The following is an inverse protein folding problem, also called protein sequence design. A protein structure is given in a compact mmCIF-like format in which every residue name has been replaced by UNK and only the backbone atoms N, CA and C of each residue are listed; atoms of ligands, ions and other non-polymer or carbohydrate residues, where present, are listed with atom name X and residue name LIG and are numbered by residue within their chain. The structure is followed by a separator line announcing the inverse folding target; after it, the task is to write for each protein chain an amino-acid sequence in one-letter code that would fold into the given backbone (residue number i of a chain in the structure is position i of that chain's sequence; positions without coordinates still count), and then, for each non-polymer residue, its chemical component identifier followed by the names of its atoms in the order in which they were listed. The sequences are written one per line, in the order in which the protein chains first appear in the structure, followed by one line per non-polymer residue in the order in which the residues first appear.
data_IF_238532594809
#
_entry.id   IF_238532594809
#
_cell.length_a   1.000
_cell.length_b   1.000
_cell.length_c   1.000
_cell.angle_alpha   90.00
_cell.angle_beta   90.00
_cell.angle_gamma   90.00
#
_symmetry.space_group_name_H-M   'P 1'
#
loop_
_entity.id
_entity.type
_entity.pdbx_description
1 polymer ?
#
# COMPACT_ATOMS: atom_id res chain seq x y z
N UNK A 1 -4.33 5.90 2.38
CA UNK A 1 -4.81 4.65 2.66
C UNK A 1 -6.03 4.46 1.55
N UNK A 2 -6.45 3.26 1.66
CA UNK A 2 -7.25 3.03 0.42
C UNK A 2 -8.25 3.64 0.43
N UNK A 3 -9.00 3.42 -0.93
CA UNK A 3 -9.53 4.71 -1.17
C UNK A 3 -11.06 3.94 -1.35
N UNK A 4 -11.25 2.71 -0.99
CA UNK A 4 -12.51 1.78 -1.28
C UNK A 4 -13.07 0.48 -0.16
N UNK A 5 -13.84 0.04 0.10
CA UNK A 5 -13.72 -1.12 1.06
C UNK A 5 -14.82 -0.64 2.32
N UNK A 6 -14.70 -1.43 3.02
CA UNK A 6 -15.87 -1.59 4.45
C UNK A 6 -15.10 -0.35 5.30
N UNK A 7 -13.64 -0.54 5.80
CA UNK A 7 -12.53 0.03 6.30
C UNK A 7 -12.59 1.29 5.49
N UNK A 8 -12.92 1.83 4.81
CA UNK A 8 -12.91 3.46 3.74
C UNK A 8 -14.19 4.01 4.22
N UNK A 9 -15.59 2.86 4.00
CA UNK A 9 -16.75 3.54 4.40
C UNK A 9 -17.31 3.64 6.01
N UNK A 10 -16.52 3.26 6.86
CA UNK A 10 -16.58 3.00 8.46
C UNK A 10 -16.11 4.37 8.37
N UNK A 11 -14.53 4.55 8.27
CA UNK A 11 -13.97 5.70 8.59
C UNK A 11 -14.66 6.96 7.86
N UNK A 12 -14.84 7.14 6.33
CA UNK A 12 -15.96 7.88 6.10
C UNK A 12 -16.79 8.96 7.14
N UNK A 13 -17.23 7.95 7.48
CA UNK A 13 -18.43 8.42 8.25
C UNK A 13 -18.44 8.96 10.15
N UNK A 14 -16.50 8.63 10.14
CA UNK A 14 -16.36 8.97 11.84
C UNK A 14 -15.42 9.41 11.98
N UNK A 15 -14.49 10.09 10.66
CA UNK A 15 -13.61 11.01 11.00
C UNK A 15 -14.04 12.21 10.11
N UNK A 16 -13.59 12.78 11.18
CA UNK A 16 -13.51 14.76 10.51
C UNK A 16 -12.75 14.99 9.15
N UNK A 17 -11.36 14.49 8.66
CA UNK A 17 -10.70 14.34 7.21
C UNK A 17 -10.31 12.83 7.42
N UNK A 18 -10.25 12.87 6.49
CA UNK A 18 -9.85 11.46 5.95
C UNK A 18 -8.92 11.81 4.10
N UNK A 19 -7.73 11.29 4.08
CA UNK A 19 -7.44 10.98 2.92
C UNK A 19 -7.18 9.66 2.64
N UNK A 20 -6.87 9.94 1.22
CA UNK A 20 -7.23 8.28 0.39
C UNK A 20 -6.16 8.47 -0.67
N UNK A 21 -5.55 7.19 -0.74
CA UNK A 21 -4.98 6.87 -2.10
C UNK A 21 -4.30 5.93 -2.53
N UNK A 22 -3.98 5.55 -4.03
CA UNK A 22 -3.87 3.74 -4.36
C UNK A 22 -2.61 4.48 -5.44
N UNK A 23 -2.14 2.97 -5.35
CA UNK A 23 -0.28 2.96 -6.44
C UNK A 23 -1.26 2.81 -7.59
N UNK A 24 -0.92 3.81 -8.28
CA UNK A 24 -0.91 3.84 -9.82
C UNK A 24 0.40 3.30 -10.83
N UNK A 25 0.60 2.55 -11.34
CA UNK A 25 1.56 2.18 -12.35
C UNK A 25 1.80 3.55 -13.17
N UNK A 26 3.52 4.05 -13.90
CA UNK A 26 3.74 5.14 -14.52
C UNK A 26 2.68 6.30 -13.77
N UNK A 27 2.19 6.59 -12.76
CA UNK A 27 1.98 7.49 -12.28
C UNK A 27 2.65 8.28 -10.96
N UNK A 28 3.34 9.63 -11.10
CA UNK A 28 3.99 10.09 -9.65
C UNK A 28 3.27 9.73 -8.46
N UNK A 29 3.78 9.74 -7.20
CA UNK A 29 3.21 10.03 -6.15
C UNK A 29 2.58 11.95 -6.28
N UNK A 30 1.25 11.84 -5.48
CA UNK A 30 0.67 13.04 -5.42
C UNK A 30 0.02 13.44 -6.36
N UNK A 31 0.11 12.88 -7.85
CA UNK A 31 -0.77 13.23 -8.85
C UNK A 31 -2.45 12.57 -8.71
N UNK A 32 -3.21 12.42 -9.68
CA UNK A 32 -4.13 12.24 -9.22
C UNK A 32 -4.82 11.35 -10.58
N UNK A 33 -5.82 10.09 -10.32
CA UNK A 33 -6.30 9.41 -11.57
C UNK A 33 -7.67 9.19 -11.27
N UNK A 34 -8.80 9.87 -11.88
CA UNK A 34 -10.14 9.84 -11.13
C UNK A 34 -10.58 10.33 -10.23
N UNK A 35 -10.07 10.94 -9.88
CA UNK A 35 -9.84 12.02 -8.28
C UNK A 35 -9.66 11.28 -7.42
N UNK A 36 -8.89 10.11 -7.21
CA UNK A 36 -8.03 9.45 -6.62
C UNK A 36 -6.43 9.83 -6.37
N UNK A 37 -6.21 10.39 -5.68
CA UNK A 37 -4.64 10.41 -5.66
C UNK A 37 -3.79 8.89 -5.66
N UNK A 38 -2.69 9.24 -6.69
CA UNK A 38 -1.58 8.34 -6.60
C UNK A 38 -0.66 8.16 -5.43
N UNK A 39 0.12 7.28 -4.65
CA UNK A 39 1.12 7.56 -3.79
C UNK A 39 1.85 5.97 -3.80
N UNK A 40 2.97 6.28 -3.58
CA UNK A 40 3.94 5.21 -4.06
C UNK A 40 4.41 4.80 -2.22
N UNK A 41 4.10 3.89 -1.07
CA UNK A 41 4.16 3.66 0.19
C UNK A 41 5.80 3.86 0.30
N UNK A 42 6.79 3.33 -0.74
CA UNK A 42 8.11 4.01 -0.57
C UNK A 42 8.77 5.09 -0.59
N UNK A 43 7.46 5.97 -1.12
CA UNK A 43 7.96 7.38 -1.15
C UNK A 43 6.88 8.12 -1.39
N UNK A 44 6.22 8.69 -0.31
CA UNK A 44 5.40 9.29 0.14
C UNK A 44 4.72 10.89 -0.44
N UNK A 45 4.27 11.27 -1.42
CA UNK A 45 4.28 13.19 -1.72
C UNK A 45 3.70 13.73 -0.26
N UNK A 46 3.79 13.32 0.85
CA UNK A 46 2.67 13.92 2.06
C UNK A 46 4.02 14.48 2.63
N UNK A 47 3.85 15.68 3.56
CA UNK A 47 4.80 16.09 4.44
C UNK A 47 4.69 15.17 5.99
N UNK A 48 5.66 15.74 6.61
CA UNK A 48 6.21 15.16 7.73
C UNK A 48 5.36 15.42 8.85
N UNK A 49 4.91 14.38 9.94
CA UNK A 49 3.88 14.87 10.54
C UNK A 49 2.31 14.85 10.49
N UNK A 50 2.11 14.93 9.19
CA UNK A 50 0.50 14.99 8.72
C UNK A 50 -0.37 14.49 9.15
N UNK A 51 -0.05 12.81 9.51
CA UNK A 51 -1.72 12.14 10.37
C UNK A 51 -1.38 11.63 11.16
N UNK A 52 -2.06 11.60 12.26
CA UNK A 52 -2.43 11.20 13.52
C UNK A 52 -2.56 9.81 13.65
N UNK A 53 -3.20 9.03 12.44
CA UNK A 53 -3.54 7.77 11.51
C UNK A 53 -3.25 7.20 10.66
N UNK A 54 -2.19 6.18 10.28
CA UNK A 54 -2.19 5.68 8.87
C UNK A 54 -2.84 4.51 9.05
N UNK A 55 -3.47 3.94 7.90
CA UNK A 55 -3.73 2.17 7.58
C UNK A 55 -3.45 2.34 6.33
N UNK A 56 -3.27 0.62 5.89
CA UNK A 56 -2.63 -0.06 5.34
C UNK A 56 -2.86 -1.55 4.75
N UNK A 57 -3.99 -2.07 3.88
CA UNK A 57 -4.78 -3.38 3.99
C UNK A 57 -4.23 -4.20 2.73
N UNK A 58 -3.86 -5.16 2.99
CA UNK A 58 -3.35 -5.83 2.08
C UNK A 58 -2.41 -4.88 1.08
N UNK A 59 -1.42 -4.72 1.52
CA UNK A 59 0.35 -3.57 0.38
C UNK A 59 1.42 -4.34 0.52
N UNK A 60 1.62 -4.36 1.98
CA UNK A 60 2.76 -4.23 2.35
C UNK A 60 3.49 -5.78 2.53
N UNK A 61 2.94 -6.74 2.02
CA UNK A 61 3.34 -7.50 1.11
C UNK A 61 3.44 -7.94 -0.26
N UNK A 62 3.54 -6.95 -0.63
CA UNK A 62 3.83 -6.40 -2.19
C UNK A 62 4.50 -5.75 -2.28
N UNK A 63 5.52 -4.69 -1.19
CA UNK A 63 6.13 -3.83 -1.33
C UNK A 63 7.62 -4.21 -1.32
N UNK A 64 8.48 -4.16 -2.08
CA UNK A 64 9.75 -4.28 -2.54
C UNK A 64 10.83 -4.06 -1.54
N UNK A 65 10.94 -2.66 -0.79
CA UNK A 65 11.11 -1.75 0.10
C UNK A 65 10.83 -1.55 1.63
N UNK A 66 10.05 -2.39 1.87
CA UNK A 66 9.24 -2.39 2.94
C UNK A 66 9.54 -1.37 4.08
N UNK A 67 10.99 -1.80 4.33
CA UNK A 67 11.49 -1.05 5.34
C UNK A 67 11.35 0.37 5.22
N UNK A 68 11.80 0.65 3.58
CA UNK A 68 11.51 2.10 3.62
C UNK A 68 10.28 2.61 3.47
N UNK A 69 9.40 1.65 3.07
CA UNK A 69 7.74 1.81 3.28
C UNK A 69 7.41 2.12 4.75
N UNK A 70 8.01 1.32 5.92
CA UNK A 70 7.57 1.58 7.08
C UNK A 70 8.28 2.97 7.38
N UNK A 71 9.70 3.32 6.91
CA UNK A 71 10.08 4.73 6.94
C UNK A 71 9.38 6.50 6.80
N UNK A 72 8.59 5.56 5.52
CA UNK A 72 7.95 7.01 5.01
C UNK A 72 6.39 6.97 5.66
N UNK A 73 6.00 5.96 6.63
CA UNK A 73 4.83 6.14 7.41
C UNK A 73 4.81 6.35 8.44
N UNK A 74 6.03 6.36 8.97
CA UNK A 74 6.40 6.74 10.41
C UNK A 74 7.13 8.05 10.08
N UNK A 75 7.77 8.71 9.33
CA UNK A 75 7.83 10.03 8.60
C UNK A 75 6.75 11.25 8.87
N UNK A 76 5.07 10.56 8.27
CA UNK A 76 3.90 11.14 7.86
C UNK A 76 3.50 11.38 9.04
N UNK A 77 2.97 10.00 9.82
CA UNK A 77 2.77 10.26 11.03
C UNK A 77 3.59 11.33 12.47
N UNK A 78 2.55 11.83 12.96
CA UNK A 78 3.04 12.60 13.79
C UNK A 78 3.82 11.85 15.32
N UNK A 79 3.93 12.40 16.02
CA UNK A 79 4.63 11.66 17.09
C UNK A 79 3.19 10.95 18.32
N UNK A 80 3.60 10.10 18.44
CA UNK A 80 2.51 9.57 19.49
C UNK A 80 1.14 8.92 17.75
N UNK A 81 1.05 9.24 16.87
CA UNK A 81 0.10 8.78 15.59
C UNK A 81 0.56 7.04 16.09
N UNK A 82 -0.67 6.53 15.37
CA UNK A 82 -0.80 4.59 15.02
C UNK A 82 -0.77 4.83 13.55
N UNK A 83 -0.02 3.41 13.24
CA UNK A 83 -0.20 2.89 12.35
C UNK A 83 -0.94 1.54 12.81
N UNK A 84 -2.14 1.16 11.68
CA UNK A 84 -2.47 0.05 11.60
C UNK A 84 -2.96 -0.36 10.34
N UNK A 85 -2.70 -1.97 10.37
CA UNK A 85 -2.11 -2.37 9.03
C UNK A 85 -2.56 -4.15 8.99
N UNK A 86 -2.93 -4.35 7.84
CA UNK A 86 -3.14 -5.83 7.38
C UNK A 86 -1.89 -6.37 6.80
N UNK A 87 -1.75 -7.47 6.41
CA UNK A 87 -1.11 -8.51 5.54
C UNK A 87 -1.74 -9.93 5.51
N UNK A 88 -1.29 -10.44 4.20
CA UNK A 88 -1.61 -12.06 4.65
C UNK A 88 -1.00 -12.79 5.60
N UNK A 89 -1.53 -13.25 6.63
CA UNK A 89 -0.39 -13.90 7.51
C UNK A 89 -0.18 -15.70 7.14
N UNK A 90 0.55 -16.15 6.81
CA UNK A 90 0.59 -17.65 7.07
C UNK A 90 1.05 -18.32 8.32
N UNK A 91 0.68 -19.52 8.69
CA UNK A 91 1.37 -20.29 9.65
C UNK A 91 2.95 -20.72 9.63
N UNK A 92 3.80 -19.79 8.23
CA UNK A 92 5.06 -20.01 8.67
C UNK A 92 5.78 -19.31 9.79
N UNK A 93 7.10 -19.76 10.19
CA UNK A 93 7.74 -19.32 11.26
C UNK A 93 8.86 -18.42 11.02
N UNK A 94 8.83 -18.10 9.68
CA UNK A 94 9.83 -17.14 8.97
C UNK A 94 9.31 -16.27 7.60
N UNK A 95 9.26 -14.90 7.63
CA UNK A 95 9.66 -14.25 6.79
C UNK A 95 10.59 -14.89 5.30
N UNK A 96 9.92 -14.76 4.05
CA UNK A 96 10.68 -15.28 3.05
C UNK A 96 10.10 -14.09 1.95
N UNK A 97 11.57 -13.66 1.15
CA UNK A 97 11.64 -12.84 0.11
C UNK A 97 11.47 -13.67 -1.09
N UNK A 98 9.94 -13.45 -1.76
CA UNK A 98 9.65 -14.32 -3.22
C UNK A 98 9.78 -13.92 -4.18
N UNK A 99 9.87 -12.40 -4.54
CA UNK A 99 9.98 -11.70 -5.67
C UNK A 99 11.19 -10.36 -5.11
N UNK A 100 12.14 -10.11 -5.96
CA UNK A 100 12.98 -8.30 -5.75
C UNK A 100 12.60 -7.63 -7.26
N UNK A 101 12.67 -6.48 -6.97
CA UNK A 101 12.29 -5.35 -8.23
C UNK A 101 13.81 -5.53 -8.21
N UNK A 102 13.94 -5.43 -9.73
CA UNK A 102 15.06 -5.46 -10.76
C UNK A 102 15.67 -4.24 -11.81
N UNK A 103 16.47 -4.13 -12.56
CA UNK A 103 16.72 -3.04 -13.66
C UNK A 103 15.81 -3.69 -14.75
N UNK A 104 15.32 -4.91 -14.95
CA UNK A 104 14.77 -5.22 -15.96
C UNK A 104 13.54 -5.87 -15.71
N UNK A 105 12.68 -5.45 -14.08
CA UNK A 105 11.47 -5.77 -13.62
C UNK A 105 11.41 -6.62 -12.82
N UNK A 106 10.55 -6.96 -11.79
CA UNK A 106 10.51 -8.38 -11.45
C UNK A 106 11.17 -9.73 -11.10
N UNK A 107 12.15 -9.94 -10.88
CA UNK A 107 12.42 -11.27 -10.07
C UNK A 107 11.96 -12.06 -9.43
N UNK A 108 11.43 -13.34 -9.39
CA UNK A 108 11.06 -14.30 -8.70
C UNK A 108 11.60 -15.36 -7.92
N UNK A 109 11.72 -15.13 -7.03
CA UNK A 109 12.73 -16.03 -6.26
C UNK A 109 12.07 -17.63 -6.34
N UNK A 110 10.61 -17.35 -6.09
CA UNK A 110 9.88 -18.55 -5.78
C UNK A 110 8.73 -18.67 -6.56
N UNK A 111 8.05 -19.62 -7.22
CA UNK A 111 7.15 -19.49 -8.15
C UNK A 111 5.69 -18.46 -7.33
N UNK A 112 5.58 -17.37 -8.46
CA UNK A 112 4.97 -16.45 -8.40
C UNK A 112 3.34 -16.59 -7.96
N UNK A 113 2.93 -16.14 -6.43
CA UNK A 113 1.55 -16.27 -5.96
C UNK A 113 0.56 -15.07 -6.47
N UNK A 114 -0.23 -14.84 -6.76
CA UNK A 114 -1.53 -13.44 -6.92
C UNK A 114 -2.73 -13.58 -6.41
N UNK A 115 -3.18 -12.66 -5.77
CA UNK A 115 -4.33 -12.45 -5.32
C UNK A 115 -5.06 -10.83 -6.43
N UNK A 116 -6.14 -10.99 -6.58
CA UNK A 116 -7.26 -9.95 -7.44
C UNK A 116 -6.66 -8.92 -7.14
N UNK A 117 -6.45 -7.91 -8.32
CA UNK A 117 -6.06 -6.67 -8.31
C UNK A 117 -6.81 -5.66 -9.13
N UNK A 118 -7.74 -5.04 -8.29
CA UNK A 118 -9.47 -4.36 -8.56
C UNK A 118 -8.94 -2.74 -9.27
N UNK A 119 -7.98 -2.68 -9.31
CA UNK A 119 -7.57 -1.34 -10.16
C UNK A 119 -7.04 -2.01 -11.12
N UNK A 120 -6.17 -2.99 -11.87
CA UNK A 120 -6.05 -4.01 -13.07
C UNK A 120 -6.23 -5.15 -13.19
N UNK A 121 -7.84 -4.71 -13.35
CA UNK A 121 -8.81 -5.67 -13.98
C UNK A 121 -8.09 -7.03 -15.06
N UNK A 122 -6.75 -6.34 -15.20
CA UNK A 122 -6.58 -7.69 -16.73
C UNK A 122 -5.35 -7.76 -16.69
N UNK A 123 -4.56 -8.00 -15.20
CA UNK A 123 -3.50 -9.10 -14.56
C UNK A 123 -3.76 -10.46 -15.38
N UNK A 124 -2.61 -11.24 -15.81
CA UNK A 124 -2.59 -12.56 -15.97
C UNK A 124 -2.82 -12.98 -14.66
N UNK A 125 -3.90 -13.89 -14.18
CA UNK A 125 -3.86 -14.83 -12.69
C UNK A 125 -4.81 -13.97 -12.08
N UNK A 126 -5.58 -12.94 -12.57
CA UNK A 126 -7.23 -12.64 -11.72
C UNK A 126 -8.17 -13.53 -11.97
N UNK A 127 -8.16 -15.25 -12.08
CA UNK A 127 -9.11 -15.73 -12.29
C UNK A 127 -10.44 -15.14 -10.83
N UNK A 128 -11.69 -15.23 -11.86
CA UNK A 128 -12.62 -14.78 -11.02
C UNK A 128 -13.08 -15.63 -9.91
#
# INVERSE_FOLDING_TARGET
MSSRGALYRFLRRRVADLTCSEYFDQVSPGQYVDGIQCQDVEQLSYPDDSFNLCTSTEVFEHVADDSKGFAEVARVLRRGGLFVFTVPMTGSEQTVERAERTADGVRHLLEPEYHGDRLRLTAPGCNR
#
